data_IF_947174051093
#
_entry.id   IF_947174051093
#
_cell.length_a   1.000
_cell.length_b   1.000
_cell.length_c   1.000
_cell.angle_alpha   90.00
_cell.angle_beta   90.00
_cell.angle_gamma   90.00
#
_symmetry.space_group_name_H-M   'P 1'
#
loop_
_entity.id
_entity.type
_entity.pdbx_description
1 polymer ?
#
# COMPACT_ATOMS: atom_id res chain seq x y z
N UNK A 1 0.26 -12.97 -5.47
CA UNK A 1 1.39 -13.76 -4.72
C UNK A 1 1.45 -12.83 -3.50
N UNK A 2 2.74 -12.93 -3.04
CA UNK A 2 2.93 -12.62 -1.94
C UNK A 2 4.59 -11.97 -1.64
N UNK A 3 4.86 -10.99 -1.36
CA UNK A 3 6.06 -10.66 -1.06
C UNK A 3 7.45 -11.06 -0.29
N UNK A 4 8.17 -12.33 -0.98
CA UNK A 4 8.77 -12.68 -0.45
C UNK A 4 9.65 -13.67 -1.46
N UNK A 5 10.97 -13.97 -0.73
CA UNK A 5 11.74 -15.25 -1.28
C UNK A 5 11.68 -16.28 -1.49
N UNK A 6 10.65 -16.89 -0.81
CA UNK A 6 9.96 -18.33 0.06
C UNK A 6 8.77 -18.47 -0.29
N UNK A 7 7.60 -19.01 0.04
CA UNK A 7 6.58 -19.48 0.56
C UNK A 7 5.91 -20.54 0.08
N UNK A 8 5.64 -21.63 1.38
CA UNK A 8 5.01 -22.67 0.73
C UNK A 8 4.21 -22.55 0.21
N UNK A 9 3.06 -21.85 0.61
CA UNK A 9 1.73 -21.95 0.57
C UNK A 9 0.74 -20.79 -0.73
N UNK A 10 2.19 -19.98 -0.94
CA UNK A 10 1.60 -18.90 -1.95
C UNK A 10 2.70 -18.71 -3.26
N UNK A 11 2.82 -18.32 -4.34
CA UNK A 11 3.26 -17.56 -5.18
C UNK A 11 4.06 -16.48 -4.41
N UNK A 12 5.29 -16.55 -4.97
CA UNK A 12 6.19 -15.21 -4.34
C UNK A 12 6.57 -14.39 -5.75
N UNK A 13 6.56 -13.04 -5.39
CA UNK A 13 6.93 -12.24 -6.43
C UNK A 13 8.32 -12.74 -6.72
N UNK A 14 8.99 -13.34 -6.52
CA UNK A 14 10.46 -13.56 -6.86
C UNK A 14 10.46 -14.15 -7.96
N UNK A 15 9.51 -14.97 -8.40
CA UNK A 15 9.45 -16.02 -9.03
C UNK A 15 8.86 -15.23 -10.71
N UNK A 16 8.96 -14.21 -10.92
CA UNK A 16 8.29 -13.47 -11.89
C UNK A 16 9.84 -13.21 -12.71
N UNK A 17 11.17 -13.06 -11.70
CA UNK A 17 12.40 -12.36 -12.01
C UNK A 17 13.50 -13.66 -11.84
N UNK A 18 12.73 -15.06 -12.18
CA UNK A 18 13.62 -16.14 -12.17
C UNK A 18 14.48 -16.50 -13.41
N UNK A 19 14.39 -15.95 -14.73
CA UNK A 19 14.93 -15.59 -15.62
C UNK A 19 15.88 -14.77 -15.44
N UNK A 20 16.20 -13.59 -15.12
CA UNK A 20 17.18 -13.01 -14.71
C UNK A 20 18.34 -13.50 -14.03
N UNK A 21 18.31 -14.74 -13.59
CA UNK A 21 19.68 -15.37 -12.78
C UNK A 21 20.27 -14.45 -11.72
N UNK A 22 19.90 -13.40 -11.18
CA UNK A 22 20.29 -12.50 -10.51
C UNK A 22 19.95 -13.14 -8.78
N UNK A 23 20.77 -13.81 -7.79
CA UNK A 23 19.95 -14.69 -6.54
C UNK A 23 20.70 -13.23 -5.72
N UNK A 24 20.38 -11.80 -6.02
CA UNK A 24 20.67 -10.78 -5.18
C UNK A 24 19.66 -9.86 -5.56
N UNK A 25 19.12 -10.26 -6.15
CA UNK A 25 17.56 -9.37 -6.71
C UNK A 25 16.85 -9.20 -4.71
N UNK A 26 16.30 -8.68 -4.86
CA UNK A 26 15.31 -8.90 -3.71
C UNK A 26 14.17 -7.48 -3.75
N UNK A 27 12.98 -7.63 -3.23
CA UNK A 27 11.81 -6.71 -3.27
C UNK A 27 12.44 -5.26 -2.10
N UNK A 28 12.17 -4.02 -2.71
CA UNK A 28 12.01 -3.17 -2.15
C UNK A 28 10.96 -2.71 -0.93
N UNK A 29 11.30 -3.16 0.61
CA UNK A 29 9.75 -3.88 0.92
C UNK A 29 9.35 -4.31 0.61
N UNK A 30 7.65 -4.52 1.24
CA UNK A 30 6.71 -5.44 1.53
C UNK A 30 5.52 -4.87 0.86
N UNK A 31 4.46 -5.44 0.35
CA UNK A 31 3.62 -5.13 0.14
C UNK A 31 2.46 -6.43 0.63
N UNK A 32 1.25 -6.23 1.39
CA UNK A 32 0.38 -7.40 2.04
C UNK A 32 -0.12 -7.87 1.15
N UNK A 33 -0.19 -9.41 0.58
CA UNK A 33 -1.13 -9.88 -0.02
C UNK A 33 -2.76 -9.30 -0.94
N UNK A 34 -2.87 -8.51 -0.10
CA UNK A 34 -4.20 -8.05 -0.29
C UNK A 34 -3.75 -6.40 -0.78
N UNK A 35 -2.65 -6.10 -1.14
CA UNK A 35 -2.15 -4.85 -1.23
C UNK A 35 -1.83 -5.04 -2.51
N UNK A 36 -2.14 -4.10 -3.48
CA UNK A 36 -1.93 -4.20 -5.06
C UNK A 36 -1.11 -2.98 -5.37
N UNK A 37 -0.30 -2.58 -7.02
CA UNK A 37 0.42 -1.30 -7.14
C UNK A 37 2.07 -1.56 -7.22
N UNK A 38 2.98 -1.19 -7.60
CA UNK A 38 3.95 -0.81 -7.45
C UNK A 38 4.65 -1.39 -6.32
N UNK A 39 5.32 -2.67 -7.02
CA UNK A 39 6.58 -2.95 -5.82
C UNK A 39 8.09 -3.20 -6.83
N UNK A 40 9.09 -2.43 -6.19
CA UNK A 40 10.36 -2.58 -6.68
C UNK A 40 11.41 -3.15 -5.92
N UNK A 41 11.92 -4.03 -7.31
CA UNK A 41 13.20 -5.10 -6.97
C UNK A 41 14.55 -4.58 -7.54
N UNK A 42 15.54 -4.89 -6.55
CA UNK A 42 16.92 -4.34 -6.55
C UNK A 42 17.58 -5.55 -6.26
N UNK A 43 18.94 -5.08 -6.65
CA UNK A 43 19.88 -6.07 -6.53
C UNK A 43 21.15 -5.31 -5.55
N UNK A 44 20.86 -3.60 -5.64
CA UNK A 44 21.73 -2.76 -4.63
C UNK A 44 20.85 -2.68 -3.40
N UNK A 45 21.57 -3.48 -2.56
CA UNK A 45 21.21 -3.63 -0.60
C UNK A 45 21.53 -2.04 -0.10
N UNK A 46 22.19 -1.73 -0.68
CA UNK A 46 22.36 0.44 -0.26
C UNK A 46 21.23 0.88 -0.33
N UNK A 47 20.83 0.85 -1.55
CA UNK A 47 19.84 1.35 -1.97
C UNK A 47 18.31 0.82 -1.19
N UNK A 48 18.20 -0.21 -1.19
CA UNK A 48 17.29 -1.07 -0.76
C UNK A 48 17.22 -0.67 0.72
N UNK A 49 17.86 -1.03 1.44
CA UNK A 49 18.14 0.02 2.59
C UNK A 49 17.43 1.45 2.81
N UNK A 50 18.24 2.52 2.21
CA UNK A 50 17.29 3.34 2.05
C UNK A 50 16.05 4.26 1.85
N UNK A 51 15.55 3.28 0.78
CA UNK A 51 13.94 3.20 0.92
C UNK A 51 13.31 2.50 1.80
N UNK A 52 13.73 1.63 2.64
CA UNK A 52 12.88 1.09 3.41
C UNK A 52 13.11 1.60 4.80
N UNK A 53 14.18 1.81 5.52
CA UNK A 53 14.44 2.18 6.91
C UNK A 53 14.06 3.67 7.00
N UNK A 54 12.86 3.02 8.18
CA UNK A 54 12.30 4.12 8.40
C UNK A 54 12.94 5.21 9.07
N UNK A 55 13.85 5.91 8.74
CA UNK A 55 14.96 6.77 9.34
C UNK A 55 14.81 8.01 8.48
N UNK A 56 14.77 7.25 7.60
CA UNK A 56 15.04 8.06 5.99
C UNK A 56 13.83 8.95 5.68
N UNK A 57 12.66 8.46 6.37
CA UNK A 57 11.68 8.69 5.87
C UNK A 57 10.64 8.74 4.53
N UNK A 58 10.69 7.70 3.87
CA UNK A 58 10.48 7.75 2.48
C UNK A 58 8.91 7.61 2.05
N UNK A 59 8.93 8.73 1.60
CA UNK A 59 7.27 8.53 1.65
C UNK A 59 6.92 7.37 0.44
N UNK A 60 5.55 7.07 0.98
CA UNK A 60 4.89 5.77 -0.17
C UNK A 60 3.19 6.36 -0.09
N UNK A 61 2.52 6.54 -1.23
CA UNK A 61 1.71 7.08 -1.70
C UNK A 61 0.74 5.60 -2.11
N UNK A 62 -0.40 5.95 -1.28
CA UNK A 62 -1.42 4.77 -1.93
C UNK A 62 -2.78 5.34 -2.24
N UNK A 63 -3.10 4.90 -3.36
CA UNK A 63 -5.14 5.21 -3.64
C UNK A 63 -5.63 4.05 -2.64
N UNK A 64 -7.06 4.27 -1.86
CA UNK A 64 -7.86 3.41 -1.23
C UNK A 64 -8.61 3.65 -1.69
N UNK A 65 -9.54 2.82 -1.25
CA UNK A 65 -11.30 2.68 -1.27
C UNK A 65 -11.55 1.55 0.26
N UNK A 66 -12.47 2.32 0.69
CA UNK A 66 -12.48 1.56 2.02
C UNK A 66 -14.41 2.26 2.76
N UNK A 67 -14.84 1.10 3.07
CA UNK A 67 -16.01 1.19 3.88
C UNK A 67 -16.55 2.83 5.18
N UNK A 68 -17.04 3.57 5.05
CA UNK A 68 -17.50 4.15 6.10
C UNK A 68 -17.07 5.97 5.26
N UNK A 69 -17.00 6.99 6.03
CA UNK A 69 -16.88 8.31 6.03
C UNK A 69 -15.81 8.36 6.77
N UNK A 70 -14.84 9.66 5.91
CA UNK A 70 -14.10 10.64 6.49
C UNK A 70 -14.21 12.40 6.45
N UNK A 71 -15.17 12.42 7.73
CA UNK A 71 -14.96 13.88 8.13
C UNK A 71 -13.35 14.97 8.35
N UNK A 72 -13.51 15.91 8.59
CA UNK A 72 -12.84 16.85 8.76
C UNK A 72 -11.58 16.34 10.20
N UNK A 73 -12.72 15.97 11.18
CA UNK A 73 -12.23 15.86 12.40
C UNK A 73 -11.44 14.19 12.36
N UNK A 74 -12.14 13.40 11.28
CA UNK A 74 -11.00 12.00 11.31
C UNK A 74 -9.88 12.03 10.39
N UNK A 75 -10.02 13.22 9.37
CA UNK A 75 -8.78 13.72 8.63
C UNK A 75 -7.46 13.99 9.39
N UNK A 76 -7.76 14.79 10.27
CA UNK A 76 -7.59 15.42 11.25
C UNK A 76 -6.75 14.29 12.18
N UNK A 77 -7.34 13.77 12.77
CA UNK A 77 -6.70 13.05 13.41
C UNK A 77 -5.16 11.75 12.74
N UNK A 78 -5.91 11.63 11.22
CA UNK A 78 -4.74 10.78 10.73
C UNK A 78 -3.39 11.70 10.76
N UNK A 79 -3.76 13.13 10.01
CA UNK A 79 -2.85 13.54 10.06
C UNK A 79 -2.17 14.35 11.42
N UNK A 80 -2.58 13.86 12.47
CA UNK A 80 -1.93 13.77 13.72
C UNK A 80 -1.03 12.66 14.15
N UNK A 81 -1.52 12.01 13.51
CA UNK A 81 -1.14 10.17 14.01
C UNK A 81 -2.00 9.56 15.04
N UNK A 82 -2.31 8.03 14.86
CA UNK A 82 -3.04 7.28 15.86
C UNK A 82 -2.79 6.43 16.06
N UNK A 83 -2.79 6.35 17.12
CA UNK A 83 -2.68 5.10 18.77
C UNK A 83 -3.09 3.81 17.88
N UNK A 84 -2.17 3.03 17.22
CA UNK A 84 -2.71 1.39 16.67
C UNK A 84 -2.90 0.30 17.86
N UNK A 85 -4.08 0.14 17.55
CA UNK A 85 -4.36 -1.31 18.78
C UNK A 85 -3.17 -2.20 18.68
N UNK A 86 -2.72 -2.47 20.00
CA UNK A 86 -1.32 -3.24 20.40
C UNK A 86 -0.14 -2.79 20.24
N UNK A 87 -0.32 -1.04 20.18
CA UNK A 87 1.22 -0.10 19.98
C UNK A 87 0.75 0.79 21.05
N UNK A 88 2.07 0.91 21.53
CA UNK A 88 1.87 2.11 22.88
C UNK A 88 2.70 3.22 21.97
N UNK A 89 3.25 3.31 20.36
CA UNK A 89 3.86 4.18 20.37
C UNK A 89 2.85 4.81 18.81
N UNK A 90 2.46 6.25 18.70
CA UNK A 90 1.29 6.58 17.91
C UNK A 90 2.09 6.76 16.87
N UNK A 91 1.17 6.67 15.85
CA UNK A 91 2.03 6.65 13.97
C UNK A 91 2.28 8.21 13.97
N UNK A 92 3.27 8.12 12.65
CA UNK A 92 3.32 9.58 12.24
C UNK A 92 2.24 9.72 11.65
N UNK A 93 1.72 11.27 11.11
CA UNK A 93 0.65 11.56 10.22
C UNK A 93 0.51 11.53 8.64
N UNK A 94 -0.33 10.98 8.90
CA UNK A 94 -0.80 10.43 7.19
C UNK A 94 -1.34 11.76 6.39
N UNK A 95 -0.70 11.73 5.66
CA UNK A 95 -1.12 12.93 4.46
C UNK A 95 -2.42 12.05 3.67
N UNK A 96 -3.94 12.78 3.93
CA UNK A 96 -4.32 11.87 3.40
C UNK A 96 -5.72 12.91 2.69
N UNK A 97 -6.10 12.67 1.28
CA UNK A 97 -6.66 13.51 0.20
C UNK A 97 -8.49 12.38 -0.45
N UNK A 98 -9.33 12.76 0.28
CA UNK A 98 -10.51 12.49 0.07
C UNK A 98 -10.75 12.98 -1.46
N UNK A 99 -11.04 11.83 -2.02
CA UNK A 99 -11.45 12.38 -4.09
C UNK A 99 -12.48 12.25 -4.31
N UNK A 100 -13.23 10.53 -3.88
CA UNK A 100 -14.28 10.48 -4.21
C UNK A 100 -15.06 9.86 -3.13
N UNK A 101 -16.50 9.36 -3.53
CA UNK A 101 -17.72 9.09 -2.54
C UNK A 101 -18.26 8.27 -3.10
N UNK A 102 -18.93 6.91 -2.84
CA UNK A 102 -19.86 6.04 -3.28
C UNK A 102 -20.31 5.25 -2.60
N UNK A 103 -21.57 4.69 -3.13
CA UNK A 103 -21.78 3.10 -2.15
C UNK A 103 -20.88 1.76 -2.49
N UNK A 104 -21.22 1.08 -2.05
CA UNK A 104 -20.76 -0.22 -2.09
C UNK A 104 -20.95 -0.71 -3.27
N UNK A 105 -21.97 -0.82 -3.43
CA UNK A 105 -22.94 -1.63 -5.04
C UNK A 105 -21.83 -1.08 -6.11
N UNK A 106 -21.28 0.06 -6.09
CA UNK A 106 -21.12 1.31 -7.15
C UNK A 106 -18.98 0.27 -7.62
N UNK A 107 -19.19 0.12 -6.50
CA UNK A 107 -17.62 -0.60 -6.36
C UNK A 107 -17.44 -2.01 -6.13
N UNK A 108 -18.06 -2.88 -5.93
CA UNK A 108 -18.51 -3.97 -5.49
C UNK A 108 -17.61 -4.95 -7.27
N UNK A 109 -18.37 -4.69 -7.86
CA UNK A 109 -18.17 -5.39 -9.22
C UNK A 109 -16.28 -5.35 -9.56
N UNK A 110 -16.24 -3.99 -9.23
CA UNK A 110 -14.56 -4.27 -9.70
C UNK A 110 -13.66 -4.37 -8.50
N UNK A 111 -13.52 -4.85 -7.44
CA UNK A 111 -13.12 -5.36 -6.45
C UNK A 111 -12.26 -6.46 -6.78
N UNK A 112 -11.31 -7.19 -5.84
CA UNK A 112 -10.77 -8.47 -5.86
C UNK A 112 -11.72 -9.69 -5.79
N UNK A 113 -12.16 -10.72 -6.39
CA UNK A 113 -12.77 -11.68 -6.50
C UNK A 113 -13.40 -12.18 -4.94
N UNK A 114 -12.07 -12.19 -4.21
CA UNK A 114 -11.83 -12.36 -2.45
C UNK A 114 -13.08 -11.80 -1.57
N UNK A 115 -12.55 -10.34 -1.49
CA UNK A 115 -12.96 -9.41 -1.31
C UNK A 115 -14.52 -9.40 -1.56
N UNK A 116 -15.16 -9.36 -3.01
CA UNK A 116 -16.35 -9.34 -3.31
C UNK A 116 -17.10 -10.59 -2.58
N UNK A 117 -16.42 -11.69 -2.28
CA UNK A 117 -17.12 -12.61 -1.55
C UNK A 117 -16.94 -12.02 0.10
N UNK A 118 -16.37 -11.91 0.42
CA UNK A 118 -16.10 -10.65 2.27
C UNK A 118 -17.12 -10.15 2.41
N UNK A 119 -17.56 -9.23 1.22
CA UNK A 119 -18.47 -7.88 1.33
C UNK A 119 -19.54 -8.80 0.84
N UNK A 120 -20.12 -9.75 0.43
CA UNK A 120 -21.32 -10.54 -0.48
C UNK A 120 -22.42 -10.15 0.83
N UNK A 121 -22.39 -9.74 2.27
CA UNK A 121 -23.56 -9.89 2.83
C UNK A 121 -23.52 -8.31 3.41
N UNK A 122 -23.13 -7.28 3.00
CA UNK A 122 -22.73 -6.19 3.60
C UNK A 122 -24.24 -5.37 2.70
N UNK A 123 -24.42 -4.08 3.42
CA UNK A 123 -25.41 -3.39 2.67
C UNK A 123 -24.85 -2.62 1.34
N UNK A 124 -25.87 -3.08 0.21
CA UNK A 124 -25.29 -2.52 -1.28
C UNK A 124 -25.17 -0.76 -0.72
N UNK A 125 -25.83 -0.06 -0.01
CA UNK A 125 -26.30 1.04 0.40
C UNK A 125 -24.58 1.92 1.29
N UNK A 126 -24.10 1.01 1.51
CA UNK A 126 -22.96 1.20 2.54
C UNK A 126 -21.92 2.48 1.94
N UNK A 127 -21.63 3.46 2.72
CA UNK A 127 -21.01 4.39 2.34
C UNK A 127 -19.57 3.88 1.84
N UNK A 128 -18.74 4.54 1.30
CA UNK A 128 -17.77 4.44 0.62
C UNK A 128 -16.78 4.99 0.11
N UNK A 129 -15.94 5.85 0.84
CA UNK A 129 -14.81 6.82 1.08
C UNK A 129 -13.90 6.46 0.05
N UNK A 130 -13.32 7.18 -1.43
CA UNK A 130 -12.15 6.96 -2.17
C UNK A 130 -10.99 8.21 -1.96
N UNK A 131 -9.66 7.67 -1.93
CA UNK A 131 -8.71 8.64 -2.20
C UNK A 131 -7.52 7.87 -2.09
N UNK A 132 -6.66 9.03 -1.49
CA UNK A 132 -5.01 8.59 -1.77
C UNK A 132 -4.66 9.00 -0.37
N UNK A 133 -3.37 8.06 0.26
CA UNK A 133 -2.90 8.26 1.49
C UNK A 133 -1.35 7.99 1.52
N UNK A 134 -0.96 9.39 1.88
CA UNK A 134 0.74 9.13 2.26
C UNK A 134 1.15 8.99 3.27
N UNK A 135 2.34 7.85 3.57
CA UNK A 135 2.60 7.55 5.07
C UNK A 135 4.56 7.70 4.70
N UNK A 136 5.30 8.48 5.67
CA UNK A 136 6.31 7.86 5.61
C UNK A 136 6.98 6.99 6.14
N UNK A 137 6.62 6.25 6.97
CA UNK A 137 7.09 5.11 7.39
C UNK A 137 6.34 3.40 7.35
N UNK A 138 6.42 2.43 7.27
CA UNK A 138 6.11 1.48 7.33
C UNK A 138 5.28 0.19 8.01
N UNK A 139 4.40 0.16 9.24
CA UNK A 139 4.53 -0.88 10.45
C UNK A 139 3.19 -1.75 9.39
N UNK A 140 3.42 -2.97 9.90
CA UNK A 140 2.51 -3.82 9.83
C UNK A 140 1.36 -3.64 9.54
N UNK A 141 0.83 -3.55 8.16
CA UNK A 141 -0.64 -3.50 7.46
C UNK A 141 -0.95 -1.91 8.47
N UNK A 142 -0.31 -0.66 8.30
CA UNK A 142 -0.26 0.63 9.02
C UNK A 142 -1.49 0.82 8.33
N UNK A 143 -1.50 1.15 7.07
CA UNK A 143 -3.00 2.11 6.26
C UNK A 143 -4.52 1.46 6.98
N UNK A 144 -4.46 0.21 6.50
CA UNK A 144 -5.90 -0.37 7.02
C UNK A 144 -6.03 -0.11 8.49
N UNK A 145 -4.62 -0.09 9.54
CA UNK A 145 -4.69 0.10 11.08
C UNK A 145 -5.24 1.30 10.95
N UNK A 146 -4.78 2.19 10.76
CA UNK A 146 -4.98 3.37 10.93
C UNK A 146 -6.55 4.43 10.60
N UNK A 147 -6.94 4.21 9.15
CA UNK A 147 -8.14 3.77 8.70
C UNK A 147 -9.05 3.23 9.55
N UNK A 148 -9.28 2.22 10.33
CA UNK A 148 -9.96 1.08 11.11
C UNK A 148 -10.50 2.43 12.01
N UNK A 149 -9.06 2.69 13.26
CA UNK A 149 -8.97 3.46 14.22
C UNK A 149 -10.09 4.86 14.21
N UNK A 150 -10.06 5.21 13.24
CA UNK A 150 -11.60 6.53 12.50
C UNK A 150 -12.42 5.76 12.21
N UNK A 151 -12.50 4.51 12.05
CA UNK A 151 -14.06 3.51 11.70
C UNK A 151 -13.95 3.79 10.11
N UNK A 152 -12.97 3.49 9.27
CA UNK A 152 -13.10 3.01 7.87
C UNK A 152 -12.00 1.47 7.97
N UNK A 153 -12.96 0.95 6.82
CA UNK A 153 -12.41 -0.81 6.60
C UNK A 153 -12.20 -0.49 5.18
N UNK A 154 -10.97 -0.58 4.80
CA UNK A 154 -10.12 -0.72 3.94
C UNK A 154 -10.34 -1.89 3.14
N UNK A 155 -11.10 -1.89 1.65
CA UNK A 155 -11.80 -2.38 0.77
C UNK A 155 -10.83 -2.97 -0.81
N UNK A 156 -9.94 -1.40 -0.79
CA UNK A 156 -8.87 -2.24 -1.72
C UNK A 156 -7.50 -0.90 -1.55
N UNK A 157 -6.34 -1.38 -2.03
CA UNK A 157 -5.29 -0.58 -1.16
C UNK A 157 -4.41 -1.00 -2.35
N UNK A 158 -4.10 0.64 -3.38
CA UNK A 158 -2.66 0.23 -3.97
C UNK A 158 -2.03 0.85 -3.95
N UNK A 159 -0.26 0.78 -3.65
CA UNK A 159 0.77 1.61 -3.86
C UNK A 159 1.00 2.40 -5.54
N UNK A 160 0.59 3.96 -5.33
CA UNK A 160 0.87 4.32 -6.67
C UNK A 160 2.61 5.13 -6.33
N UNK A 161 3.03 5.23 -5.15
CA UNK A 161 4.45 5.87 -5.58
C UNK A 161 5.55 5.27 -4.10
N UNK A 162 6.88 5.40 -4.91
CA UNK A 162 7.46 5.01 -3.09
C UNK A 162 8.55 6.40 -3.61
N UNK A 163 8.94 7.39 -2.59
CA UNK A 163 10.13 8.72 -3.09
C UNK A 163 9.69 9.16 -4.23
N UNK A 164 10.55 9.24 -5.53
CA UNK A 164 9.81 9.80 -5.95
C UNK A 164 9.61 8.63 -7.64
N UNK A 165 10.01 7.71 -7.21
CA UNK A 165 9.06 6.29 -8.61
C UNK A 165 7.64 6.06 -8.60
N UNK A 166 7.46 6.30 -9.44
CA UNK A 166 5.46 6.20 -9.35
C UNK A 166 5.16 5.20 -10.33
N UNK A 167 4.33 4.27 -10.14
CA UNK A 167 3.87 3.60 -10.46
C UNK A 167 3.45 3.98 -12.35
N UNK A 168 3.53 2.94 -13.38
CA UNK A 168 3.47 3.33 -14.36
C UNK A 168 2.39 2.45 -15.26
N UNK A 169 1.22 3.00 -14.99
CA UNK A 169 -0.25 3.45 -15.75
C UNK A 169 -0.29 1.61 -17.12
N UNK A 170 1.09 2.27 -17.69
CA UNK A 170 1.31 1.11 -19.03
C UNK A 170 1.26 -0.42 -18.32
N UNK A 171 1.87 -1.12 -17.55
CA UNK A 171 2.11 -1.63 -16.88
C UNK A 171 0.83 -2.84 -16.12
N UNK A 172 0.81 -3.79 -17.07
CA UNK A 172 -0.27 -4.73 -16.35
C UNK A 172 -0.14 -5.10 -15.13
N UNK A 173 -0.99 -5.75 -14.24
CA UNK A 173 -0.43 -6.79 -12.98
C UNK A 173 0.11 -7.80 -13.96
N UNK A 174 1.61 -8.12 -13.11
CA UNK A 174 2.54 -9.10 -13.57
C UNK A 174 3.56 -8.52 -14.48
N UNK A 175 3.78 -7.47 -15.29
CA UNK A 175 4.39 -6.51 -16.19
C UNK A 175 5.68 -6.25 -15.02
N UNK A 176 7.00 -5.46 -15.59
CA UNK A 176 8.21 -5.07 -15.35
C UNK A 176 8.24 -4.01 -15.79
N UNK A 177 9.43 -3.38 -15.69
CA UNK A 177 10.19 -2.57 -16.51
C UNK A 177 11.45 -2.19 -15.69
N UNK A 178 12.64 -2.19 -16.46
CA UNK A 178 13.72 -1.62 -15.90
C UNK A 178 13.71 -0.04 -15.37
N UNK A 179 14.39 0.05 -14.93
CA UNK A 179 14.71 1.66 -14.70
C UNK A 179 15.75 1.91 -13.35
N UNK A 180 16.66 3.45 -13.66
CA UNK A 180 17.36 3.54 -13.56
C UNK A 180 17.10 4.77 -11.79
N UNK A 181 17.01 4.41 -11.17
CA UNK A 181 17.22 5.24 -9.69
C UNK A 181 17.97 6.36 -9.58
N UNK A 182 17.22 7.36 -9.37
CA UNK A 182 18.23 8.98 -9.51
C UNK A 182 19.02 8.79 -8.34
N UNK A 183 20.20 8.93 -8.29
CA UNK A 183 21.45 8.83 -7.18
C UNK A 183 20.47 9.91 -6.08
N UNK A 184 20.90 8.74 -4.60
CA UNK A 184 20.57 9.01 -3.57
C UNK A 184 21.80 10.40 -2.98
N UNK A 185 21.34 11.75 -2.85
CA UNK A 185 22.05 12.73 -2.41
C UNK A 185 22.55 11.99 -0.83
N UNK A 186 23.73 11.63 -0.69
CA UNK A 186 24.09 11.55 0.46
C UNK A 186 24.53 12.50 1.02
N UNK A 187 23.57 12.69 2.52
CA UNK A 187 23.28 14.01 3.22
C UNK A 187 24.21 13.35 4.90
#
# INVERSE_FOLDING_TARGET
CVTAHRDDLFPVVMDYFSELHNDRLSPVGRLDRETEGLLIVTDDGKWNQYMTNPEFHVPKTYEFAALGTLDARKLQRLAEGVLLTGSNIPTKGADVTVTDTCVLSDILPLLHPDMQKKLAHNLPSHPVVMGTVTISEGRKRQIRRMLKVVGCCVIRLKRVSMGNIVLDDTLNPGDYREFVPEPTIEK
#
